data_IF_478496847565
#
_entry.id   IF_478496847565
#
_cell.length_a   1.000
_cell.length_b   1.000
_cell.length_c   1.000
_cell.angle_alpha   90.00
_cell.angle_beta   90.00
_cell.angle_gamma   90.00
#
_symmetry.space_group_name_H-M   'P 1'
#
loop_
_entity.id
_entity.type
_entity.pdbx_description
1 polymer ?
#
# COMPACT_ATOMS: atom_id res chain seq x y z
N UNK A 1 -15.20 -8.55 6.86
CA UNK A 1 -13.87 -8.09 6.12
C UNK A 1 -13.37 -8.68 7.24
N UNK A 2 -12.04 -9.66 6.94
CA UNK A 2 -11.18 -9.96 8.27
C UNK A 2 -10.42 -8.92 7.96
N UNK A 3 -9.51 -8.62 9.24
CA UNK A 3 -8.40 -7.79 9.59
C UNK A 3 -7.42 -8.41 10.46
N UNK A 4 -6.43 -8.87 10.50
CA UNK A 4 -5.36 -9.05 11.11
C UNK A 4 -4.82 -7.98 12.12
N UNK A 5 -5.08 -8.27 13.55
CA UNK A 5 -4.12 -7.19 14.67
C UNK A 5 -2.94 -7.24 14.20
N UNK A 6 -2.26 -6.27 14.20
CA UNK A 6 -2.89 -4.49 14.86
C UNK A 6 -3.41 -3.91 13.55
N UNK A 7 -3.70 -4.10 12.52
CA UNK A 7 -4.68 -3.27 11.87
C UNK A 7 -5.74 -2.70 12.08
N UNK A 8 -6.42 -3.48 13.23
CA UNK A 8 -7.32 -2.90 13.88
C UNK A 8 -7.92 -1.31 14.05
N UNK A 9 -6.39 -0.62 14.15
CA UNK A 9 -6.23 0.24 14.75
C UNK A 9 -6.21 1.64 13.95
N UNK A 10 -6.60 0.97 12.02
CA UNK A 10 -6.63 1.75 11.41
C UNK A 10 -8.26 2.22 11.24
N UNK A 11 -8.90 1.00 11.71
CA UNK A 11 -10.44 1.06 11.60
C UNK A 11 -10.73 2.09 12.95
N UNK A 12 -10.40 2.18 13.98
CA UNK A 12 -10.59 3.31 15.14
C UNK A 12 -10.49 4.45 14.51
N UNK A 13 -9.03 4.46 13.70
CA UNK A 13 -8.86 6.09 13.00
C UNK A 13 -10.03 6.46 12.03
N UNK A 14 -10.64 5.80 11.74
CA UNK A 14 -11.72 5.97 11.14
C UNK A 14 -13.45 5.95 11.22
N UNK A 15 -13.15 5.23 12.94
CA UNK A 15 -14.37 5.35 13.29
C UNK A 15 -15.08 4.38 13.17
N UNK A 16 -14.69 2.87 12.47
CA UNK A 16 -15.14 2.18 11.78
C UNK A 16 -15.77 0.94 13.10
N UNK A 17 -16.95 0.61 12.81
CA UNK A 17 -17.05 -0.49 14.43
C UNK A 17 -16.53 -2.02 13.49
N UNK A 18 -16.14 -2.91 14.22
CA UNK A 18 -16.03 -4.23 13.98
C UNK A 18 -16.53 -5.49 15.30
N UNK A 19 -16.37 -6.28 14.97
CA UNK A 19 -16.98 -7.74 15.79
C UNK A 19 -15.26 -8.08 16.21
N UNK A 20 -14.95 -7.89 17.54
CA UNK A 20 -13.67 -8.16 17.90
C UNK A 20 -13.48 -9.81 17.98
N UNK A 21 -12.44 -10.13 17.75
CA UNK A 21 -11.71 -11.43 18.00
C UNK A 21 -10.28 -11.55 18.53
N UNK A 22 -9.65 -12.85 19.05
CA UNK A 22 -8.91 -12.79 19.34
C UNK A 22 -7.54 -11.99 18.81
N UNK A 23 -6.95 -12.26 17.73
CA UNK A 23 -5.92 -12.32 16.65
C UNK A 23 -6.30 -11.22 15.37
N UNK A 24 -7.86 -11.04 15.45
CA UNK A 24 -8.31 -10.39 14.25
C UNK A 24 -9.75 -9.78 14.52
N UNK A 25 -10.04 -8.80 13.98
CA UNK A 25 -11.39 -8.27 13.80
C UNK A 25 -12.14 -8.46 12.71
N UNK A 26 -13.37 -8.70 12.81
CA UNK A 26 -14.84 -8.60 11.34
C UNK A 26 -15.29 -7.39 11.03
N UNK A 27 -15.20 -6.63 10.25
CA UNK A 27 -16.37 -5.59 9.73
C UNK A 27 -17.41 -6.54 9.20
N UNK A 28 -18.58 -5.78 9.61
CA UNK A 28 -19.72 -6.41 9.01
C UNK A 28 -20.00 -6.92 7.32
N UNK A 29 -19.40 -5.63 6.68
CA UNK A 29 -19.24 -5.71 5.33
C UNK A 29 -18.24 -4.74 4.89
N UNK A 30 -17.23 -5.52 3.76
CA UNK A 30 -16.39 -4.93 3.12
C UNK A 30 -16.83 -3.06 2.74
N UNK A 31 -17.99 -3.29 1.60
CA UNK A 31 -18.45 -2.04 1.60
C UNK A 31 -18.88 -1.23 2.44
N UNK A 32 -18.83 -1.00 3.62
CA UNK A 32 -18.78 -0.63 5.16
C UNK A 32 -17.42 0.14 4.91
N UNK A 33 -16.38 -0.61 5.38
CA UNK A 33 -14.54 0.14 5.26
C UNK A 33 -14.43 1.15 3.59
N UNK A 34 -14.60 0.24 2.83
CA UNK A 34 -14.64 1.09 1.49
C UNK A 34 -15.25 2.45 1.46
N UNK A 35 -16.57 2.59 1.88
CA UNK A 35 -17.29 3.43 1.79
C UNK A 35 -16.89 4.95 2.60
N UNK A 36 -16.71 4.51 4.20
CA UNK A 36 -16.15 5.41 4.96
C UNK A 36 -14.64 6.10 4.42
N UNK A 37 -14.09 5.22 4.04
CA UNK A 37 -12.87 5.86 3.89
C UNK A 37 -13.13 6.67 2.92
N UNK A 38 -13.27 6.61 1.89
CA UNK A 38 -13.90 7.12 0.45
C UNK A 38 -14.52 8.07 0.55
N UNK A 39 -15.34 8.20 1.61
CA UNK A 39 -16.73 9.64 2.05
C UNK A 39 -15.53 10.48 2.94
N UNK A 40 -14.47 10.16 3.85
CA UNK A 40 -13.89 10.85 4.48
C UNK A 40 -12.28 11.87 3.63
N UNK A 41 -12.39 10.55 2.58
CA UNK A 41 -10.97 10.77 1.54
C UNK A 41 -11.41 11.93 0.74
N UNK A 42 -12.65 11.63 0.12
CA UNK A 42 -13.11 12.65 -1.10
C UNK A 42 -13.61 14.23 -0.11
N UNK A 43 -14.10 14.15 1.29
CA UNK A 43 -14.41 15.13 1.58
C UNK A 43 -12.91 16.49 1.79
N UNK A 44 -12.06 15.86 1.57
CA UNK A 44 -10.17 16.73 1.55
C UNK A 44 -10.17 17.69 0.54
N UNK A 45 -10.05 19.36 0.45
CA UNK A 45 -10.15 19.83 -0.36
C UNK A 45 -9.03 19.39 -1.03
N UNK A 46 -7.99 19.15 -0.62
CA UNK A 46 -6.33 18.85 -1.61
C UNK A 46 -6.78 17.23 -2.49
N UNK A 47 -7.49 16.57 -2.59
CA UNK A 47 -8.48 15.24 -3.05
C UNK A 47 -8.90 15.65 -4.21
N UNK A 48 -8.54 14.98 -5.29
CA UNK A 48 -9.12 14.67 -6.63
C UNK A 48 -9.70 12.93 -7.05
N UNK A 49 -10.31 12.60 -7.32
CA UNK A 49 -10.98 11.41 -7.83
C UNK A 49 -11.43 11.88 -9.56
N UNK A 50 -10.40 11.07 -10.00
CA UNK A 50 -10.48 10.70 -11.65
C UNK A 50 -11.02 9.59 -11.69
N UNK A 51 -11.98 9.10 -11.80
CA UNK A 51 -12.53 7.96 -11.92
C UNK A 51 -12.52 7.36 -13.45
N UNK A 52 -12.79 6.36 -13.94
CA UNK A 52 -13.11 6.25 -15.61
C UNK A 52 -12.20 6.65 -16.30
N UNK A 53 -10.84 6.75 -15.42
CA UNK A 53 -9.78 6.59 -16.09
C UNK A 53 -8.33 5.95 -15.95
N UNK A 54 -7.92 5.34 -16.41
CA UNK A 54 -6.84 4.21 -16.76
C UNK A 54 -5.42 4.93 -16.66
N UNK A 55 -4.24 4.68 -16.09
CA UNK A 55 -3.26 5.42 -16.43
C UNK A 55 -2.49 4.40 -17.30
N UNK A 56 -1.92 4.66 -18.45
CA UNK A 56 -1.88 3.63 -19.63
C UNK A 56 -0.20 3.23 -19.82
N UNK A 57 0.17 4.40 -19.19
CA UNK A 57 2.07 4.68 -19.38
C UNK A 57 2.19 5.70 -18.24
N UNK A 58 3.71 5.52 -18.16
CA UNK A 58 4.26 6.42 -17.16
C UNK A 58 5.32 7.75 -17.94
N UNK A 59 4.82 8.69 -17.22
CA UNK A 59 6.19 9.55 -17.67
C UNK A 59 7.20 9.93 -16.92
N UNK A 60 8.46 9.35 -17.71
CA UNK A 60 9.83 9.02 -17.26
C UNK A 60 10.45 10.64 -17.44
N UNK A 61 10.84 11.10 -16.46
CA UNK A 61 11.60 12.31 -16.55
C UNK A 61 12.41 12.92 -14.76
N UNK A 62 13.54 13.51 -14.88
CA UNK A 62 14.31 14.00 -13.67
C UNK A 62 12.87 14.74 -13.24
N UNK A 63 12.61 14.98 -11.77
CA UNK A 63 11.88 15.44 -11.21
C UNK A 63 11.37 15.36 -9.36
N UNK A 64 10.54 16.23 -9.05
CA UNK A 64 10.45 15.76 -7.80
C UNK A 64 8.86 14.93 -7.38
N UNK A 65 8.35 14.79 -8.67
CA UNK A 65 7.08 14.47 -8.68
C UNK A 65 7.17 12.74 -8.01
N UNK A 66 6.02 12.36 -7.29
CA UNK A 66 5.98 11.52 -6.94
C UNK A 66 4.82 10.38 -7.06
N UNK A 67 4.73 9.19 -7.83
CA UNK A 67 3.64 8.27 -8.06
C UNK A 67 3.37 7.30 -7.23
N UNK A 68 2.66 7.04 -6.23
CA UNK A 68 2.08 5.69 -5.62
C UNK A 68 1.24 4.63 -6.35
N UNK A 69 2.07 3.75 -6.81
CA UNK A 69 1.38 2.50 -8.02
C UNK A 69 0.67 1.46 -6.99
N UNK A 70 -0.24 1.18 -7.34
CA UNK A 70 -1.33 0.75 -6.15
C UNK A 70 -2.14 -0.35 -6.77
N UNK A 71 -2.21 -0.88 -8.33
CA UNK A 71 -2.59 -1.50 -9.18
C UNK A 71 -2.83 -2.51 -8.99
N UNK A 72 -2.92 -3.48 -7.67
CA UNK A 72 -3.23 -4.79 -7.68
C UNK A 72 -2.53 -5.66 -8.57
N UNK A 73 -3.09 -7.27 -8.42
CA UNK A 73 -2.96 -8.27 -8.92
C UNK A 73 -3.41 -8.74 -9.91
N UNK A 74 -4.71 -8.55 -9.84
CA UNK A 74 -6.04 -9.15 -10.56
C UNK A 74 -6.04 -8.49 -11.92
N UNK A 75 -6.94 -8.96 -12.91
CA UNK A 75 -8.09 -8.80 -14.06
C UNK A 75 -6.91 -7.67 -15.06
N UNK A 76 -7.14 -7.77 -16.02
CA UNK A 76 -6.46 -6.84 -17.34
C UNK A 76 -5.81 -5.88 -17.36
N UNK A 77 -5.88 -5.01 -15.74
CA UNK A 77 -5.64 -3.79 -15.44
C UNK A 77 -4.50 -3.96 -13.88
N UNK A 78 -4.48 -5.42 -13.53
CA UNK A 78 -3.79 -5.67 -12.73
C UNK A 78 -1.88 -6.15 -12.79
N UNK A 79 -1.35 -5.11 -11.87
CA UNK A 79 -0.19 -4.68 -12.05
C UNK A 79 0.41 -3.68 -12.87
N UNK A 80 -0.01 -2.98 -13.63
CA UNK A 80 0.40 -2.24 -15.15
C UNK A 80 1.47 -1.50 -14.46
N UNK A 81 1.75 -1.24 -13.33
CA UNK A 81 2.66 0.03 -13.09
C UNK A 81 3.87 -0.66 -13.15
N UNK A 82 4.00 -2.09 -11.98
CA UNK A 82 4.86 -3.12 -12.50
C UNK A 82 5.64 -3.32 -13.85
N UNK A 83 4.78 -3.76 -14.26
CA UNK A 83 4.75 -4.10 -15.93
C UNK A 83 5.26 -3.61 -16.74
N UNK A 84 4.95 -1.89 -16.56
CA UNK A 84 5.64 -1.18 -17.60
C UNK A 84 6.91 -0.76 -17.31
N UNK A 85 7.54 -0.45 -15.97
CA UNK A 85 8.96 -0.59 -15.58
C UNK A 85 9.82 -1.72 -16.35
N UNK A 86 9.38 -2.21 -16.20
CA UNK A 86 9.82 -4.23 -17.02
C UNK A 86 10.04 -3.78 -18.24
N UNK A 87 8.75 -2.91 -18.79
CA UNK A 87 8.72 -3.41 -20.13
C UNK A 87 9.74 -2.50 -21.10
N UNK A 88 10.14 -1.35 -20.14
CA UNK A 88 10.88 -0.25 -20.42
C UNK A 88 12.01 0.34 -19.52
N UNK A 89 12.62 -1.23 -19.10
CA UNK A 89 13.48 -1.43 -18.83
C UNK A 89 14.12 -0.46 -17.57
N UNK A 90 13.22 -0.34 -16.99
CA UNK A 90 13.83 0.22 -15.46
C UNK A 90 13.83 -0.45 -14.13
N UNK A 91 13.29 -1.77 -14.57
CA UNK A 91 13.60 -2.87 -13.58
C UNK A 91 13.53 -4.23 -14.81
N UNK A 92 14.82 -5.21 -13.83
CA UNK A 92 14.90 -6.34 -14.70
C UNK A 92 13.85 -7.39 -14.96
N UNK A 93 12.88 -7.59 -13.59
CA UNK A 93 12.01 -8.55 -13.60
C UNK A 93 10.74 -8.41 -12.80
N UNK A 94 9.34 -8.86 -12.87
CA UNK A 94 8.31 -9.13 -12.17
C UNK A 94 8.53 -10.75 -12.60
N UNK A 95 8.43 -11.28 -10.85
CA UNK A 95 8.06 -12.35 -10.88
C UNK A 95 7.15 -13.34 -10.92
N UNK A 96 5.80 -12.37 -10.47
CA UNK A 96 4.50 -12.50 -10.19
C UNK A 96 4.56 -12.89 -9.18
N UNK A 97 3.10 -13.33 -8.57
CA UNK A 97 2.73 -13.63 -7.34
C UNK A 97 2.72 -15.22 -6.92
N UNK A 98 2.75 -15.62 -5.75
CA UNK A 98 3.36 -16.74 -5.63
C UNK A 98 1.92 -17.37 -4.74
N UNK A 99 1.45 -18.69 -4.46
CA UNK A 99 0.60 -19.35 -4.10
C UNK A 99 -0.01 -18.57 -2.23
N UNK A 100 -0.91 -18.87 -1.82
CA UNK A 100 -1.52 -18.27 -0.68
C UNK A 100 -0.68 -18.81 0.67
N UNK A 101 -0.55 -17.57 1.40
CA UNK A 101 0.35 -18.17 2.34
C UNK A 101 -0.14 -16.80 3.30
N UNK A 102 -1.12 -16.60 4.09
CA UNK A 102 -1.47 -15.51 4.55
C UNK A 102 -0.31 -14.81 5.33
N UNK A 103 0.02 -15.81 6.71
CA UNK A 103 1.22 -15.97 7.67
C UNK A 103 2.14 -14.63 7.35
N UNK A 104 2.87 -15.10 6.12
CA UNK A 104 4.27 -14.91 5.45
C UNK A 104 3.90 -13.41 4.07
N UNK A 105 2.58 -13.29 3.89
CA UNK A 105 2.37 -12.60 2.43
C UNK A 105 1.65 -10.76 3.21
N UNK A 106 1.07 -11.27 4.62
CA UNK A 106 0.78 -10.09 4.81
C UNK A 106 2.08 -9.06 5.40
N UNK A 107 2.72 -10.35 6.48
CA UNK A 107 4.26 -9.13 6.66
C UNK A 107 5.11 -8.66 5.68
N UNK A 108 5.28 -9.54 4.39
CA UNK A 108 6.03 -9.80 3.09
C UNK A 108 5.77 -8.59 2.40
N UNK A 109 4.12 -8.13 2.30
CA UNK A 109 3.57 -6.65 1.49
C UNK A 109 3.94 -5.70 2.27
N UNK A 110 3.42 -5.26 3.94
CA UNK A 110 3.90 -3.96 4.65
C UNK A 110 5.49 -4.19 4.39
N UNK A 111 5.81 -4.99 4.29
CA UNK A 111 7.88 -4.83 4.66
C UNK A 111 8.72 -4.90 3.22
N UNK A 112 8.20 -4.81 2.00
CA UNK A 112 8.47 -4.86 0.77
C UNK A 112 8.03 -3.33 0.14
N UNK A 113 6.57 -3.22 0.47
CA UNK A 113 6.32 -1.73 0.26
C UNK A 113 7.68 -0.47 0.29
N UNK A 114 7.97 0.33 -0.97
CA UNK A 114 8.43 0.89 -0.88
C UNK A 114 8.97 1.57 -2.42
N UNK A 115 9.75 2.85 -2.24
CA UNK A 115 9.96 3.50 -3.61
C UNK A 115 11.01 2.66 -4.68
N UNK A 116 10.60 1.99 -5.66
CA UNK A 116 10.66 1.38 -6.60
C UNK A 116 12.07 1.62 -7.41
N UNK A 117 11.58 2.56 -8.13
CA UNK A 117 12.60 3.41 -8.58
C UNK A 117 12.28 4.79 -7.96
N UNK A 118 13.46 5.82 -8.44
CA UNK A 118 13.22 7.20 -8.40
C UNK A 118 12.01 7.81 -8.51
N UNK A 119 11.02 8.43 -8.09
CA UNK A 119 9.45 9.21 -8.33
C UNK A 119 8.42 7.86 -8.37
N UNK A 120 8.88 6.56 -7.76
CA UNK A 120 7.77 5.61 -7.79
C UNK A 120 7.72 4.74 -6.64
N UNK A 121 6.76 4.78 -5.63
CA UNK A 121 6.45 3.97 -4.92
C UNK A 121 5.40 2.95 -5.63
N UNK A 122 5.89 1.68 -5.15
CA UNK A 122 4.63 0.59 -4.85
C UNK A 122 4.19 0.23 -4.11
N UNK A 123 2.98 -0.03 -3.66
CA UNK A 123 1.86 -0.71 -2.51
C UNK A 123 1.19 -1.92 -2.94
N UNK A 124 0.33 -2.48 -1.93
CA UNK A 124 -0.98 -3.28 -1.58
C UNK A 124 -0.25 -4.40 -2.36
N UNK A 125 -0.81 -5.13 -3.29
CA UNK A 125 -1.23 -6.39 -4.06
C UNK A 125 -0.37 -6.31 -4.94
N UNK A 126 0.11 -5.25 -5.65
CA UNK A 126 1.11 -5.19 -6.64
C UNK A 126 2.50 -5.10 -6.19
N UNK A 127 3.11 -5.04 -5.31
CA UNK A 127 4.55 -5.16 -4.43
C UNK A 127 4.21 -7.01 -4.76
N UNK A 128 3.34 -7.84 -4.28
CA UNK A 128 3.48 -9.11 -4.77
C UNK A 128 4.19 -9.63 -5.94
N UNK A 129 3.22 -8.68 -7.05
CA UNK A 129 3.91 -9.39 -8.34
C UNK A 129 5.46 -8.73 -8.76
N UNK A 130 5.90 -7.86 -8.27
CA UNK A 130 7.51 -7.52 -8.01
C UNK A 130 8.13 -8.12 -7.36
N UNK A 131 7.85 -8.64 -6.33
CA UNK A 131 8.68 -9.08 -5.14
C UNK A 131 8.77 -10.82 -4.96
N UNK A 132 7.76 -11.26 -6.14
CA UNK A 132 7.73 -12.40 -6.02
C UNK A 132 6.95 -13.18 -4.56
N UNK A 133 6.22 -12.14 -3.93
CA UNK A 133 5.66 -12.75 -2.67
C UNK A 133 4.44 -13.26 -2.41
N UNK A 134 4.37 -14.52 -1.40
CA UNK A 134 2.54 -15.17 -1.28
C UNK A 134 1.92 -13.89 -1.28
N UNK A 135 0.42 -14.26 -2.01
CA UNK A 135 -0.90 -13.98 -1.41
C UNK A 135 -1.29 -14.30 -0.25
N UNK A 136 -2.41 -13.25 0.57
CA UNK A 136 -3.14 -13.48 1.46
C UNK A 136 -4.64 -14.07 1.26
N UNK A 137 -5.32 -13.75 0.10
CA UNK A 137 -6.74 -13.91 -0.08
C UNK A 137 -7.43 -13.18 0.97
N UNK A 138 -8.67 -13.49 1.55
CA UNK A 138 -9.59 -12.54 1.72
C UNK A 138 -9.61 -12.24 3.16
N UNK A 139 -8.06 -11.39 3.78
CA UNK A 139 -7.51 -10.81 4.26
C UNK A 139 -7.41 -9.58 3.98
N UNK A 140 -7.46 -8.73 5.38
CA UNK A 140 -7.22 -6.87 4.46
C UNK A 140 -6.31 -6.10 4.89
N UNK A 141 -5.72 -6.75 6.36
CA UNK A 141 -4.79 -6.51 7.18
C UNK A 141 -3.65 -5.71 6.18
N UNK A 142 -3.22 -6.30 5.51
CA UNK A 142 -1.67 -5.88 4.93
C UNK A 142 -1.98 -4.40 4.24
N UNK A 143 -2.85 -4.55 3.34
CA UNK A 143 -3.83 -2.99 2.65
C UNK A 143 -3.28 -2.42 3.07
N UNK A 144 -4.35 -1.81 3.86
CA UNK A 144 -3.94 -0.86 5.29
C UNK A 144 -3.47 0.18 5.23
N UNK A 145 -2.14 -1.32 6.21
CA UNK A 145 -1.05 -1.08 6.70
C UNK A 145 0.24 -0.62 5.72
N UNK A 146 0.19 -1.00 4.51
CA UNK A 146 1.09 -1.03 3.21
C UNK A 146 0.62 0.37 2.42
N UNK A 147 -1.12 0.56 2.08
CA UNK A 147 -1.33 1.80 2.10
C UNK A 147 -0.35 3.15 3.07
N UNK A 148 -0.56 3.08 4.26
CA UNK A 148 -0.16 3.90 5.22
C UNK A 148 1.08 4.05 5.16
N UNK A 149 2.25 3.03 5.07
CA UNK A 149 3.41 3.01 4.85
C UNK A 149 4.11 3.66 3.35
N UNK A 150 2.90 3.83 2.42
CA UNK A 150 3.36 4.02 1.27
C UNK A 150 2.98 5.59 1.49
N UNK A 151 2.09 5.83 2.11
CA UNK A 151 1.62 7.93 1.93
C UNK A 151 3.16 8.06 3.18
N UNK A 152 3.44 7.39 4.06
CA UNK A 152 4.34 7.96 4.86
C UNK A 152 6.18 7.77 3.86
N UNK A 153 6.41 6.92 2.91
CA UNK A 153 7.55 6.79 2.61
C UNK A 153 7.35 8.27 1.21
N UNK A 154 6.12 8.69 0.37
CA UNK A 154 5.97 9.67 -0.08
C UNK A 154 5.62 11.34 0.77
N UNK A 155 5.34 11.15 1.92
CA UNK A 155 5.70 12.12 2.86
C UNK A 155 7.51 12.53 2.60
N UNK A 156 8.10 11.64 3.16
CA UNK A 156 9.33 11.19 3.26
C UNK A 156 10.07 12.03 1.83
N UNK A 157 9.98 11.19 0.55
CA UNK A 157 10.65 11.69 -0.71
C UNK A 157 10.49 13.05 -1.00
N UNK A 158 8.74 13.53 -0.40
CA UNK A 158 8.58 15.18 -0.24
C UNK A 158 9.41 16.18 0.28
N UNK A 159 10.13 15.55 1.39
CA UNK A 159 10.75 16.00 2.10
C UNK A 159 9.87 16.92 3.41
N UNK A 160 8.55 16.26 3.36
CA UNK A 160 7.56 16.31 4.99
C UNK A 160 7.86 15.79 5.83
N UNK A 161 7.30 16.31 6.63
CA UNK A 161 7.41 15.57 8.02
C UNK A 161 6.44 13.88 7.87
N UNK A 162 6.90 13.08 8.86
CA UNK A 162 6.91 11.75 8.31
C UNK A 162 7.29 11.00 9.27
N UNK A 163 6.41 9.16 9.75
CA UNK A 163 6.46 8.19 10.86
C UNK A 163 8.09 7.40 10.58
N UNK A 164 8.68 7.45 9.54
CA UNK A 164 10.07 6.90 9.01
C UNK A 164 11.37 7.75 9.59
N UNK A 165 10.76 8.62 9.33
CA UNK A 165 12.10 9.69 9.93
C UNK A 165 11.55 10.24 11.34
N UNK A 166 10.63 9.80 12.16
CA UNK A 166 9.72 9.72 13.33
C UNK A 166 10.01 11.79 13.86
N UNK A 167 9.63 12.28 12.59
CA UNK A 167 9.35 13.61 12.38
C UNK A 167 7.46 14.52 12.27
N UNK A 168 6.71 13.31 12.23
CA UNK A 168 5.60 13.01 12.15
C UNK A 168 4.81 13.49 13.81
N UNK A 169 3.49 14.84 13.45
CA UNK A 169 3.48 15.65 14.47
C UNK A 169 1.76 14.95 14.58
N UNK A 170 1.34 13.95 14.00
CA UNK A 170 0.03 13.54 14.11
C UNK A 170 0.12 12.33 14.76
N UNK A 171 -0.70 11.88 15.37
CA UNK A 171 -1.58 10.81 15.95
C UNK A 171 -1.25 9.19 15.25
N UNK A 172 0.24 8.60 15.39
CA UNK A 172 0.05 7.40 14.34
C UNK A 172 0.32 5.96 15.41
N UNK A 173 -0.24 4.98 15.71
CA UNK A 173 -0.19 3.93 16.46
C UNK A 173 1.09 3.68 16.33
N UNK A 174 1.73 3.97 17.21
CA UNK A 174 3.53 3.29 17.51
C UNK A 174 3.42 1.55 16.97
N UNK A 175 2.60 0.90 16.83
CA UNK A 175 2.25 -0.61 16.43
C UNK A 175 2.27 -0.36 14.53
N UNK A 176 1.62 0.18 14.31
CA UNK A 176 2.06 0.41 12.94
C UNK A 176 2.88 1.07 12.22
N UNK A 177 4.03 2.15 13.23
CA UNK A 177 5.04 2.23 13.12
C UNK A 177 5.84 0.91 12.43
N UNK A 178 6.26 0.32 13.81
CA UNK A 178 6.51 -0.76 13.74
C UNK A 178 6.71 -2.05 12.81
N UNK A 179 5.63 -2.17 12.39
CA UNK A 179 4.75 -2.70 11.08
C UNK A 179 5.48 -2.78 10.13
N UNK A 180 6.26 -0.94 9.79
CA UNK A 180 6.21 -0.88 8.27
C UNK A 180 7.96 -0.36 8.38
N UNK A 181 8.77 -0.66 9.24
CA UNK A 181 10.10 -0.09 9.83
C UNK A 181 11.25 -0.79 9.12
N UNK A 182 11.06 -2.13 8.73
CA UNK A 182 11.52 -3.09 8.23
C UNK A 182 12.16 -2.65 6.84
N UNK A 183 13.21 -1.91 6.17
CA UNK A 183 12.85 -1.42 5.08
C UNK A 183 13.76 -2.66 3.94
N UNK A 184 12.98 -2.78 2.88
CA UNK A 184 13.77 -3.51 1.85
C UNK A 184 14.75 -2.79 0.81
N UNK A 185 16.07 -3.21 0.43
CA UNK A 185 16.57 -2.07 -0.31
C UNK A 185 15.63 -1.72 -1.94
N UNK A 186 16.49 -0.38 -2.11
CA UNK A 186 15.48 0.07 -3.39
C UNK A 186 16.13 -1.17 -4.70
N UNK A 187 15.33 -1.58 -5.79
CA UNK A 187 15.68 -2.38 -6.66
C UNK A 187 17.10 -1.67 -7.18
N UNK A 188 18.50 -2.05 -7.37
CA UNK A 188 19.51 -1.31 -7.95
C UNK A 188 19.14 -2.28 -9.68
N UNK A 189 18.82 -0.28 -10.42
CA UNK A 189 18.72 -0.57 -11.43
C UNK A 189 20.19 -0.83 -12.75
#
# INVERSE_FOLDING_TARGET
MVVRKPAHLFLDELDIEYDEQDNYVVIKHAALFTSTIMSKLLARPNVKLFNAVAAEDLIVKEGRELVVSSCGHDGPFGATGVKRLKSIGMIDSVPGMKALDMNTAEDAIVRLTREIVPGMIVTGMEVAEIDGAPRMGPTFGAMMISGQKAAHLALQSLGLPNALDGTYVGSIHPELILASADGAETVDA
#
